data_IF_717891052106
#
_entry.id   IF_717891052106
#
_cell.length_a   1.000
_cell.length_b   1.000
_cell.length_c   1.000
_cell.angle_alpha   90.00
_cell.angle_beta   90.00
_cell.angle_gamma   90.00
#
_symmetry.space_group_name_H-M   'P 1'
#
loop_
_entity.id
_entity.type
_entity.pdbx_description
1 polymer ?
#
# COMPACT_ATOMS: atom_id res chain seq x y z
N UNK A 1 34.30 22.68 -21.54
CA UNK A 1 34.01 23.77 -21.05
C UNK A 1 33.63 23.41 -19.40
N UNK A 2 34.41 24.44 -18.65
CA UNK A 2 34.27 24.38 -17.46
C UNK A 2 33.21 25.16 -16.59
N UNK A 3 32.45 25.08 -15.81
CA UNK A 3 31.33 25.60 -15.14
C UNK A 3 32.26 26.43 -14.21
N UNK A 4 32.16 27.50 -14.59
CA UNK A 4 33.05 28.26 -13.53
C UNK A 4 31.84 28.85 -12.28
N UNK A 5 31.96 27.62 -10.99
CA UNK A 5 31.21 28.11 -9.69
C UNK A 5 31.85 29.60 -9.49
N UNK A 6 30.76 30.25 -9.65
CA UNK A 6 31.42 31.52 -8.78
C UNK A 6 31.41 31.40 -7.26
N UNK A 7 32.61 31.46 -6.93
CA UNK A 7 32.77 31.59 -4.89
C UNK A 7 31.22 32.71 -4.58
N UNK A 8 31.07 32.41 -3.44
CA UNK A 8 30.18 33.56 -2.82
C UNK A 8 30.92 34.51 -2.29
N UNK A 9 30.65 35.31 -1.89
CA UNK A 9 31.64 36.38 -1.19
C UNK A 9 31.35 36.35 0.33
N UNK A 10 32.96 36.77 0.96
CA UNK A 10 33.11 36.00 2.12
C UNK A 10 32.41 36.19 3.14
N UNK A 11 31.40 37.67 2.96
CA UNK A 11 30.55 37.99 3.97
C UNK A 11 29.04 37.41 3.88
N UNK A 12 29.08 36.64 3.41
CA UNK A 12 27.52 35.59 2.61
C UNK A 12 27.31 35.06 4.01
N UNK A 13 25.85 35.31 4.87
CA UNK A 13 25.60 34.61 5.98
C UNK A 13 25.17 32.88 5.17
N UNK A 14 26.25 31.96 5.95
CA UNK A 14 26.50 30.88 5.92
C UNK A 14 24.79 30.34 6.82
N UNK A 15 23.71 30.45 5.80
CA UNK A 15 22.32 29.72 6.43
C UNK A 15 22.33 28.04 6.67
N UNK A 16 23.63 27.51 6.46
CA UNK A 16 23.86 25.86 6.44
C UNK A 16 25.27 25.78 7.38
N UNK A 17 25.24 26.72 8.09
CA UNK A 17 26.54 26.41 9.14
C UNK A 17 26.23 25.57 10.18
N UNK A 18 24.63 26.05 10.85
CA UNK A 18 24.15 24.89 12.08
C UNK A 18 23.63 23.86 11.42
N UNK A 19 23.82 23.63 10.33
CA UNK A 19 23.56 22.01 9.92
C UNK A 19 25.19 21.46 9.71
N UNK A 20 25.61 21.66 9.59
CA UNK A 20 26.94 21.12 9.14
C UNK A 20 28.16 21.09 10.00
N UNK A 21 27.95 21.60 11.01
CA UNK A 21 28.30 21.51 12.95
C UNK A 21 27.29 20.86 13.65
N UNK A 22 27.38 19.46 13.60
CA UNK A 22 26.20 18.79 14.64
C UNK A 22 26.69 19.56 15.76
N UNK A 23 25.13 19.72 17.06
CA UNK A 23 25.19 20.45 18.34
C UNK A 23 25.37 19.17 19.21
N UNK A 24 25.96 19.83 20.47
CA UNK A 24 26.02 18.55 21.37
C UNK A 24 24.12 17.68 21.01
N UNK A 25 23.55 18.30 20.32
CA UNK A 25 21.85 18.26 21.08
C UNK A 25 22.07 16.69 19.42
N UNK A 26 22.35 17.59 18.60
CA UNK A 26 22.37 16.72 17.28
C UNK A 26 23.09 15.17 17.37
N UNK A 27 24.43 15.44 18.04
CA UNK A 27 24.86 14.29 18.69
C UNK A 27 24.43 13.36 19.60
N UNK A 28 23.69 13.57 20.37
CA UNK A 28 22.65 12.60 21.35
C UNK A 28 21.35 12.20 20.52
N UNK A 29 21.00 13.17 19.62
CA UNK A 29 19.79 12.19 19.02
C UNK A 29 20.41 11.34 17.88
N UNK A 30 21.42 11.64 17.14
CA UNK A 30 21.99 10.76 16.28
C UNK A 30 21.96 9.51 17.39
N UNK A 31 23.04 9.64 18.46
CA UNK A 31 23.42 8.21 19.30
C UNK A 31 22.10 7.43 19.61
N UNK A 32 21.18 8.01 19.71
CA UNK A 32 19.30 7.19 20.07
C UNK A 32 18.88 6.94 18.96
N UNK A 33 19.19 7.64 17.90
CA UNK A 33 18.59 6.77 16.46
C UNK A 33 19.60 5.59 16.01
N UNK A 34 20.62 5.62 16.56
CA UNK A 34 21.60 4.96 16.19
C UNK A 34 21.69 3.65 17.08
N UNK A 35 21.08 4.14 18.53
CA UNK A 35 21.37 2.46 19.18
C UNK A 35 19.55 1.65 19.00
N UNK A 36 18.90 2.63 18.59
CA UNK A 36 17.39 2.16 17.98
C UNK A 36 17.40 1.77 16.89
N UNK A 37 18.73 1.81 15.63
CA UNK A 37 18.74 1.23 14.64
C UNK A 37 19.48 -0.04 15.02
N UNK A 38 20.59 0.18 15.63
CA UNK A 38 21.01 -1.54 16.16
C UNK A 38 20.65 -2.31 17.19
N UNK A 39 19.29 -1.70 17.60
CA UNK A 39 18.87 -2.54 18.46
C UNK A 39 18.15 -4.33 18.08
N UNK A 40 19.10 -5.04 18.14
CA UNK A 40 19.04 -6.20 17.85
C UNK A 40 17.80 -7.04 18.01
N UNK A 41 17.00 -6.61 18.72
CA UNK A 41 15.63 -6.63 18.74
C UNK A 41 14.43 -6.38 17.51
N UNK A 42 14.14 -5.34 17.02
CA UNK A 42 13.60 -4.77 16.09
C UNK A 42 13.53 -5.31 14.67
N UNK A 43 14.59 -6.01 14.80
CA UNK A 43 14.16 -7.09 13.49
C UNK A 43 14.56 -8.43 13.46
N UNK A 44 14.26 -8.99 14.52
CA UNK A 44 14.06 -10.26 15.14
C UNK A 44 12.87 -10.87 14.19
N UNK A 45 12.96 -11.92 13.59
CA UNK A 45 11.70 -12.28 12.70
C UNK A 45 10.77 -13.11 13.84
N UNK A 46 9.69 -12.04 14.54
CA UNK A 46 8.51 -12.84 14.90
C UNK A 46 7.61 -13.61 14.14
N UNK A 47 7.83 -15.11 14.66
CA UNK A 47 6.71 -16.38 14.07
C UNK A 47 5.37 -15.72 14.83
N UNK A 48 4.42 -15.09 14.04
CA UNK A 48 3.60 -14.57 14.24
C UNK A 48 2.69 -15.84 13.30
N UNK A 49 1.77 -16.31 14.02
CA UNK A 49 0.68 -16.87 13.60
C UNK A 49 -0.32 -16.18 12.48
N UNK A 50 -1.18 -16.97 11.29
CA UNK A 50 -2.30 -16.18 10.65
C UNK A 50 -3.53 -16.28 11.46
N UNK A 51 -3.67 -16.59 12.55
CA UNK A 51 -4.94 -16.40 13.50
C UNK A 51 -4.34 -15.08 14.22
N UNK A 52 -3.41 -14.63 14.80
CA UNK A 52 -3.03 -13.89 15.62
C UNK A 52 -2.45 -12.37 14.46
N UNK A 53 -2.35 -12.15 13.45
CA UNK A 53 -2.30 -11.78 11.99
C UNK A 53 -3.89 -11.48 11.96
N UNK A 54 -5.04 -12.71 11.95
CA UNK A 54 -6.52 -11.78 12.23
C UNK A 54 -7.23 -11.26 12.76
N UNK A 55 -6.25 -11.26 14.51
CA UNK A 55 -6.78 -10.80 15.37
C UNK A 55 -6.28 -9.48 15.87
N UNK A 56 -4.96 -9.05 15.16
CA UNK A 56 -4.49 -8.09 14.94
C UNK A 56 -5.30 -7.36 14.07
N UNK A 57 -6.24 -7.43 13.07
CA UNK A 57 -6.69 -6.73 12.10
C UNK A 57 -5.94 -6.87 10.44
N UNK A 58 -5.13 -6.99 10.46
CA UNK A 58 -3.94 -7.84 9.52
C UNK A 58 -4.36 -8.69 8.10
N UNK A 59 -5.02 -9.86 8.19
CA UNK A 59 -5.89 -10.13 7.59
C UNK A 59 -7.63 -10.27 7.55
N UNK A 60 -7.88 -9.04 7.02
CA UNK A 60 -9.34 -8.15 6.80
C UNK A 60 -9.45 -8.74 5.80
N UNK A 61 -10.46 -9.96 5.99
CA UNK A 61 -11.50 -10.03 4.61
C UNK A 61 -12.28 -9.21 4.59
N UNK A 62 -12.20 -9.02 2.87
CA UNK A 62 -12.71 -8.27 2.07
C UNK A 62 -14.32 -8.31 1.19
N UNK A 63 -15.17 -7.99 1.48
CA UNK A 63 -16.15 -8.34 0.67
C UNK A 63 -16.35 -7.50 -0.65
N UNK A 64 -15.24 -6.60 -1.16
CA UNK A 64 -15.48 -6.03 -2.04
C UNK A 64 -14.24 -5.75 -2.42
N UNK A 65 -13.65 -5.29 -3.23
CA UNK A 65 -12.21 -4.91 -3.85
C UNK A 65 -11.71 -4.13 -3.08
N UNK A 66 -10.65 -3.43 -3.25
CA UNK A 66 -10.34 -1.50 -2.81
C UNK A 66 -10.36 -0.83 -3.80
N UNK A 67 -9.98 -1.60 -5.00
CA UNK A 67 -8.99 -0.62 -6.32
C UNK A 67 -10.21 -0.27 -7.41
N UNK A 68 -11.96 -0.54 -6.74
CA UNK A 68 -12.61 0.32 -7.12
C UNK A 68 -13.02 2.00 -7.09
N UNK A 69 -12.47 2.05 -5.35
CA UNK A 69 -11.90 4.09 -4.73
C UNK A 69 -10.93 4.35 -5.99
N UNK A 70 -10.49 3.61 -6.68
CA UNK A 70 -9.40 4.37 -7.52
C UNK A 70 -10.27 4.59 -9.18
N UNK A 71 -11.27 4.14 -9.17
CA UNK A 71 -12.01 4.54 -10.16
C UNK A 71 -13.22 5.67 -10.43
N UNK A 72 -12.75 6.69 -11.09
CA UNK A 72 -13.39 8.27 -11.06
C UNK A 72 -14.94 8.27 -11.57
N UNK A 73 -15.22 7.26 -11.38
CA UNK A 73 -16.82 6.95 -11.56
C UNK A 73 -17.91 5.63 -10.95
N UNK A 74 -18.97 6.23 -10.23
CA UNK A 74 -20.04 5.81 -9.66
C UNK A 74 -20.84 4.64 -10.39
N UNK A 75 -20.74 4.17 -11.63
CA UNK A 75 -21.54 3.38 -12.49
C UNK A 75 -20.19 1.92 -12.25
N UNK A 76 -19.26 2.93 -11.99
CA UNK A 76 -18.42 1.42 -11.65
C UNK A 76 -18.11 0.65 -10.77
N UNK A 77 -18.25 1.28 -9.54
CA UNK A 77 -19.09 0.65 -8.13
C UNK A 77 -19.98 0.09 -8.02
N UNK A 78 -21.05 0.72 -8.62
CA UNK A 78 -22.52 -0.07 -8.75
C UNK A 78 -22.20 -1.66 -9.23
N UNK A 79 -21.57 -1.13 -10.36
CA UNK A 79 -21.28 -2.82 -11.06
C UNK A 79 -20.31 -3.84 -10.34
N UNK A 80 -19.05 -2.98 -9.06
CA UNK A 80 -18.62 -3.98 -8.46
C UNK A 80 -19.30 -5.06 -7.64
N UNK A 81 -19.92 -3.62 -6.93
CA UNK A 81 -21.38 -4.15 -5.89
C UNK A 81 -22.24 -4.98 -6.16
N UNK A 82 -22.97 -5.02 -7.50
CA UNK A 82 -24.31 -5.64 -7.90
C UNK A 82 -23.13 -7.11 -8.85
N UNK A 83 -22.19 -7.48 -8.74
CA UNK A 83 -21.69 -8.85 -9.16
C UNK A 83 -20.85 -9.33 -7.43
N UNK A 84 -20.36 -8.68 -6.73
CA UNK A 84 -20.42 -9.38 -5.58
C UNK A 84 -21.39 -9.36 -4.58
N UNK A 85 -22.37 -8.93 -4.62
CA UNK A 85 -23.64 -9.51 -3.89
C UNK A 85 -24.10 -11.03 -4.19
N UNK A 86 -24.14 -11.54 -4.76
CA UNK A 86 -24.10 -12.66 -5.40
C UNK A 86 -23.51 -14.07 -4.99
N UNK A 87 -21.99 -13.43 -4.65
CA UNK A 87 -20.86 -14.16 -4.01
C UNK A 87 -21.29 -14.66 -2.70
N UNK A 88 -20.82 -15.87 -2.26
CA UNK A 88 -21.13 -15.98 -0.58
C UNK A 88 -20.02 -15.41 -0.55
N UNK A 89 -20.07 -15.00 1.56
CA UNK A 89 -19.03 -14.06 2.27
C UNK A 89 -17.96 -15.07 2.06
N UNK A 90 -18.02 -16.70 2.21
CA UNK A 90 -16.59 -17.25 2.36
C UNK A 90 -15.59 -17.02 0.91
N UNK A 91 -15.83 -16.41 -0.27
CA UNK A 91 -15.46 -16.48 -1.23
C UNK A 91 -15.19 -14.85 -1.65
N UNK A 92 -16.21 -14.24 -0.93
CA UNK A 92 -15.88 -12.71 -1.42
C UNK A 92 -14.51 -11.65 -0.95
N UNK A 93 -13.62 -12.55 -0.48
CA UNK A 93 -12.08 -12.07 0.30
C UNK A 93 -11.36 -12.32 -1.62
N UNK A 94 -11.43 -14.04 -1.32
CA UNK A 94 -10.26 -14.46 -3.03
C UNK A 94 -10.85 -14.25 -3.96
N UNK A 95 -11.99 -13.67 -4.40
CA UNK A 95 -12.63 -13.13 -5.62
C UNK A 95 -11.98 -11.22 -5.38
N UNK A 96 -12.34 -10.84 -3.81
CA UNK A 96 -11.83 -9.04 -4.21
C UNK A 96 -10.00 -9.11 -4.40
N UNK A 97 -9.41 -10.18 -3.87
CA UNK A 97 -7.93 -10.47 -3.90
C UNK A 97 -7.20 -10.44 -5.50
N UNK A 98 -7.98 -11.43 -5.93
CA UNK A 98 -7.92 -11.80 -7.55
C UNK A 98 -8.09 -10.55 -8.78
N UNK A 99 -9.31 -10.34 -8.45
CA UNK A 99 -9.91 -8.91 -9.37
C UNK A 99 -8.84 -7.95 -9.15
N UNK A 100 -8.41 -7.62 -7.34
CA UNK A 100 -7.52 -6.73 -7.64
C UNK A 100 -5.92 -6.88 -8.24
N UNK A 101 -5.65 -8.09 -8.22
CA UNK A 101 -4.42 -8.62 -8.95
C UNK A 101 -4.34 -8.19 -10.28
N UNK A 102 -5.18 -8.73 -10.89
CA UNK A 102 -5.71 -8.41 -12.30
C UNK A 102 -5.26 -7.03 -12.61
N UNK A 103 -6.25 -6.56 -12.01
CA UNK A 103 -6.29 -5.20 -11.99
C UNK A 103 -4.57 -4.06 -11.88
N UNK A 104 -4.41 -4.47 -11.10
CA UNK A 104 -2.75 -3.98 -10.60
C UNK A 104 -1.80 -3.75 -11.63
N UNK A 105 -1.86 -5.31 -12.31
CA UNK A 105 -1.08 -5.14 -13.90
C UNK A 105 -1.49 -4.33 -14.76
N UNK A 106 -2.29 -3.50 -14.61
CA UNK A 106 -2.57 -1.75 -15.32
C UNK A 106 -3.09 -2.18 -16.91
N UNK A 107 -3.28 -0.71 -17.54
CA UNK A 107 -3.92 -0.33 -18.79
C UNK A 107 -4.80 -0.88 -19.39
N UNK A 108 -5.51 -1.13 -20.22
CA UNK A 108 -6.91 -1.42 -20.90
C UNK A 108 -7.34 -2.90 -20.71
N UNK A 109 -6.70 -3.57 -21.48
CA UNK A 109 -6.74 -4.99 -21.26
C UNK A 109 -6.73 -5.57 -20.17
N UNK A 110 -6.03 -5.21 -19.17
CA UNK A 110 -6.32 -5.88 -17.94
C UNK A 110 -7.12 -5.19 -17.14
N UNK A 111 -7.76 -3.95 -17.24
CA UNK A 111 -8.89 -3.79 -16.68
C UNK A 111 -10.47 -4.38 -17.34
N UNK A 112 -10.10 -4.61 -18.74
CA UNK A 112 -11.57 -5.51 -19.19
C UNK A 112 -11.32 -6.85 -18.44
N UNK A 113 -10.20 -7.44 -18.48
CA UNK A 113 -9.84 -9.06 -17.64
C UNK A 113 -10.49 -8.62 -16.60
N UNK A 114 -9.76 -7.78 -15.59
CA UNK A 114 -10.32 -7.86 -14.26
C UNK A 114 -12.14 -8.16 -14.06
N UNK A 115 -12.75 -7.38 -15.20
CA UNK A 115 -14.13 -7.36 -15.31
C UNK A 115 -14.91 -8.34 -15.72
N UNK A 116 -14.26 -9.01 -16.88
CA UNK A 116 -14.55 -10.81 -17.34
C UNK A 116 -14.51 -11.40 -16.45
N UNK A 117 -13.42 -11.39 -15.21
CA UNK A 117 -13.42 -12.23 -14.20
C UNK A 117 -14.25 -12.16 -12.87
N UNK A 118 -14.66 -10.78 -12.82
CA UNK A 118 -15.77 -10.51 -11.84
C UNK A 118 -17.08 -11.24 -12.15
N UNK A 119 -17.21 -10.73 -13.40
CA UNK A 119 -18.61 -11.24 -14.18
C UNK A 119 -18.88 -12.74 -14.43
N UNK A 120 -17.91 -13.84 -14.76
CA UNK A 120 -17.55 -14.78 -14.32
C UNK A 120 -17.89 -15.49 -13.09
N UNK A 121 -16.95 -14.91 -12.08
CA UNK A 121 -16.99 -15.31 -10.87
C UNK A 121 -18.52 -15.44 -10.71
N UNK A 122 -19.30 -13.41 -10.34
CA UNK A 122 -20.73 -14.18 -10.10
C UNK A 122 -21.73 -14.72 -10.98
N UNK A 123 -21.28 -15.23 -12.18
CA UNK A 123 -22.10 -16.24 -13.03
C UNK A 123 -22.55 -17.76 -12.23
N UNK A 124 -21.16 -17.66 -11.52
CA UNK A 124 -21.20 -19.53 -11.03
C UNK A 124 -21.67 -19.19 -9.67
N UNK A 125 -22.15 -18.27 -9.14
CA UNK A 125 -23.09 -18.25 -7.87
C UNK A 125 -24.62 -17.56 -8.45
N UNK A 126 -24.67 -17.03 -9.44
CA UNK A 126 -26.30 -16.83 -9.52
C UNK A 126 -27.25 -18.16 -9.73
N UNK A 127 -28.04 -18.03 -9.00
CA UNK A 127 -28.96 -19.46 -8.71
C UNK A 127 -28.47 -20.35 -7.77
N UNK A 128 -27.19 -20.50 -7.08
CA UNK A 128 -27.08 -20.86 -5.96
C UNK A 128 -27.74 -20.46 -4.89
N UNK A 129 -28.80 -21.19 -4.49
CA UNK A 129 -29.25 -20.50 -3.00
C UNK A 129 -27.86 -20.42 -1.79
N UNK A 130 -28.31 -19.23 -1.49
CA UNK A 130 -27.48 -19.15 0.09
C UNK A 130 -28.33 -19.45 1.10
#
# INVERSE_FOLDING_TARGET
MALAIKHLPDDAPDFYSAIVAPTAIDSAAIQVVQEAVNDAVLFVPVKTSAAELRAQGLLRERELPQMWHCRGGESDMEKIVKHMSVIPAEFKHSVSMEYERLFALGGPACRKQANQFLVRQSKRFRGVAV
#
